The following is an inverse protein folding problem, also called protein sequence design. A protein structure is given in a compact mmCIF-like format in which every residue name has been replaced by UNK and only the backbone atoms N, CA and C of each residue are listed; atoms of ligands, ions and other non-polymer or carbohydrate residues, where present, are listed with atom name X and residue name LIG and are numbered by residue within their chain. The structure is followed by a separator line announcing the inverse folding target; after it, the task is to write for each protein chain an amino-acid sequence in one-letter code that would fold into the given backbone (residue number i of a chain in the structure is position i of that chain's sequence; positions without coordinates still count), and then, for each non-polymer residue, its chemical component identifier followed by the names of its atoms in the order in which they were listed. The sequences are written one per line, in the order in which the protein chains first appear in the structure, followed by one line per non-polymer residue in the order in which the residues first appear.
data_IF_750263482697
#
_entry.id   IF_750263482697
#
_cell.length_a   1.000
_cell.length_b   1.000
_cell.length_c   1.000
_cell.angle_alpha   90.00
_cell.angle_beta   90.00
_cell.angle_gamma   90.00
#
_symmetry.space_group_name_H-M   'P 1'
#
loop_
_entity.id
_entity.type
_entity.pdbx_description
1 polymer ?
#
# COMPACT_ATOMS: atom_id res chain seq x y z
N UNK A 1 -6.21 -23.32 9.65
CA UNK A 1 -7.62 -23.40 8.69
C UNK A 1 -8.31 -22.27 8.90
N UNK A 2 -7.68 -21.30 8.21
CA UNK A 2 -9.12 -19.98 8.21
C UNK A 2 -9.94 -20.35 7.34
N UNK A 3 -11.29 -20.15 7.48
CA UNK A 3 -12.08 -20.18 6.62
C UNK A 3 -12.72 -19.00 5.74
N UNK A 4 -12.58 -19.11 4.86
CA UNK A 4 -12.54 -18.55 3.36
C UNK A 4 -14.02 -17.80 3.88
N UNK A 5 -14.28 -16.44 4.43
CA UNK A 5 -15.05 -15.55 4.01
C UNK A 5 -15.49 -15.24 2.86
N UNK A 6 -16.73 -14.69 1.92
CA UNK A 6 -16.70 -14.55 0.40
C UNK A 6 -16.89 -13.46 0.71
N UNK A 7 -16.67 -12.80 1.39
CA UNK A 7 -16.72 -11.29 1.38
C UNK A 7 -15.93 -10.22 0.53
N UNK A 8 -16.44 -9.61 -0.48
CA UNK A 8 -15.49 -8.97 -1.66
C UNK A 8 -14.79 -8.26 -1.15
N UNK A 9 -13.60 -7.93 -0.40
CA UNK A 9 -12.83 -7.07 -0.15
C UNK A 9 -12.13 -6.14 -1.03
N UNK A 10 -12.81 -4.75 -1.18
CA UNK A 10 -12.03 -3.87 -2.51
C UNK A 10 -12.36 -4.29 -3.24
N UNK A 11 -13.19 -3.48 -4.60
CA UNK A 11 -13.07 -3.68 -5.83
C UNK A 11 -12.49 -3.40 -6.75
N UNK A 12 -10.74 -3.38 -5.87
CA UNK A 12 -9.46 -3.11 -6.71
C UNK A 12 -8.73 -4.63 -6.43
N UNK A 13 -8.54 -5.29 -5.62
CA UNK A 13 -7.83 -6.14 -5.28
C UNK A 13 -7.83 -7.38 -6.43
N UNK A 14 -6.66 -7.67 -7.38
CA UNK A 14 -6.43 -8.09 -8.41
C UNK A 14 -6.34 -10.12 -7.50
N UNK A 15 -7.37 -10.74 -8.22
CA UNK A 15 -7.17 -12.31 -7.28
C UNK A 15 -5.76 -13.16 -7.77
N UNK A 16 -4.68 -12.59 -8.33
CA UNK A 16 -3.72 -12.85 -8.05
C UNK A 16 -2.79 -12.33 -6.38
N UNK A 17 -2.95 -11.18 -6.47
CA UNK A 17 -2.40 -10.71 -4.86
C UNK A 17 -2.00 -11.65 -4.05
N UNK A 18 -0.72 -11.63 -3.70
CA UNK A 18 -0.20 -12.88 -2.63
C UNK A 18 -0.45 -12.48 -1.93
N UNK A 19 -1.16 -13.19 -0.72
CA UNK A 19 -1.30 -13.03 0.70
C UNK A 19 0.33 -12.26 1.94
N UNK A 20 0.39 -11.49 2.60
CA UNK A 20 0.95 -11.65 3.52
C UNK A 20 1.89 -12.52 3.88
N UNK A 21 0.81 -13.34 4.29
CA UNK A 21 1.70 -15.10 4.79
C UNK A 21 2.14 -15.56 3.97
N UNK A 22 2.62 -15.40 2.55
CA UNK A 22 3.14 -16.01 1.85
C UNK A 22 4.53 -15.29 1.39
N UNK A 23 4.64 -13.83 1.71
CA UNK A 23 5.45 -13.26 1.15
C UNK A 23 6.64 -13.13 2.55
N UNK A 24 6.72 -13.57 3.69
CA UNK A 24 7.81 -13.71 4.76
C UNK A 24 8.81 -13.99 4.15
N UNK A 25 9.77 -12.98 4.34
CA UNK A 25 11.12 -13.51 4.33
C UNK A 25 11.82 -12.87 2.51
N UNK A 26 10.84 -12.92 1.70
CA UNK A 26 10.54 -12.70 -0.20
C UNK A 26 10.84 -10.87 0.23
N UNK A 27 11.63 -10.88 -1.17
CA UNK A 27 12.02 -9.48 -2.20
C UNK A 27 11.36 -9.53 -3.46
N UNK A 28 11.06 -8.90 -3.89
CA UNK A 28 10.41 -8.73 -5.20
C UNK A 28 10.94 -8.17 -6.24
N UNK A 29 11.05 -8.22 -7.48
CA UNK A 29 11.55 -7.59 -8.57
C UNK A 29 10.84 -6.56 -8.88
N UNK A 30 9.62 -6.53 -9.24
CA UNK A 30 8.72 -5.67 -8.99
C UNK A 30 7.43 -5.74 -7.95
N UNK A 31 6.66 -4.86 -7.70
CA UNK A 31 5.79 -4.48 -6.52
C UNK A 31 4.63 -3.55 -6.74
N UNK A 32 3.53 -3.52 -7.03
CA UNK A 32 2.16 -2.63 -7.55
C UNK A 32 1.82 -2.40 -6.36
N UNK A 33 1.97 -0.94 -5.84
CA UNK A 33 0.73 -0.28 -4.58
C UNK A 33 -0.08 -0.12 -4.88
N UNK A 34 -1.55 -0.16 -4.32
CA UNK A 34 -2.75 0.55 -4.84
C UNK A 34 -3.15 1.30 -3.28
N UNK A 35 -3.32 2.38 -4.10
CA UNK A 35 -3.64 3.41 -2.50
C UNK A 35 -4.87 3.85 -2.98
N UNK A 36 -5.88 3.83 -2.28
CA UNK A 36 -7.28 4.43 -2.70
C UNK A 36 -8.27 5.19 -1.84
N UNK A 37 -9.25 6.27 -2.18
CA UNK A 37 -9.75 7.27 -1.54
C UNK A 37 -9.92 7.04 -0.06
N UNK A 38 -9.71 5.83 0.81
CA UNK A 38 -9.51 5.46 1.73
C UNK A 38 -8.12 5.91 2.91
N UNK A 39 -7.26 5.91 2.07
CA UNK A 39 -6.06 6.22 2.86
C UNK A 39 -6.00 7.73 2.53
N UNK A 40 -5.00 8.34 4.06
CA UNK A 40 -4.67 9.28 3.92
C UNK A 40 -2.94 9.83 5.26
N UNK A 41 -2.75 10.77 4.87
CA UNK A 41 -1.96 11.21 5.81
C UNK A 41 -1.97 12.14 6.87
N UNK A 42 -1.63 11.15 8.09
CA UNK A 42 -2.16 11.97 9.22
C UNK A 42 -1.13 13.59 9.49
N UNK A 43 -1.51 14.04 10.42
CA UNK A 43 -1.13 15.67 11.45
C UNK A 43 0.90 14.99 11.53
N UNK A 44 0.96 14.11 11.40
CA UNK A 44 2.05 13.61 12.19
C UNK A 44 2.76 12.95 10.22
N UNK A 45 1.94 12.91 9.25
CA UNK A 45 2.62 12.62 8.25
C UNK A 45 3.10 11.18 7.72
N UNK A 46 2.31 10.17 8.84
CA UNK A 46 2.12 9.00 7.99
C UNK A 46 0.89 8.83 7.75
N UNK A 47 1.23 7.49 6.37
CA UNK A 47 0.22 7.03 6.02
C UNK A 47 -0.76 6.17 6.67
N UNK A 48 -1.99 6.43 6.94
CA UNK A 48 -2.95 5.83 7.47
C UNK A 48 -4.57 5.58 6.64
N UNK A 49 -5.27 4.72 7.17
CA UNK A 49 -6.89 4.37 6.60
C UNK A 49 -7.84 4.55 7.35
N UNK A 50 -9.33 5.14 6.88
CA UNK A 50 -10.15 4.47 7.50
C UNK A 50 -11.31 4.06 6.97
N UNK A 51 -10.49 3.30 6.68
CA UNK A 51 -11.62 2.05 6.26
C UNK A 51 -11.61 0.86 7.49
N UNK A 52 -13.33 0.92 7.41
CA UNK A 52 -13.96 0.31 9.10
C UNK A 52 -13.93 -0.65 8.62
N UNK A 53 -13.72 -1.52 7.83
CA UNK A 53 -14.45 -2.83 7.59
C UNK A 53 -13.54 -3.78 7.71
N UNK A 54 -13.19 -4.49 8.33
CA UNK A 54 -11.96 -5.41 9.54
C UNK A 54 -11.52 -6.44 8.64
N UNK A 55 -10.61 -5.88 7.71
CA UNK A 55 -9.12 -6.58 7.39
C UNK A 55 -8.05 -7.10 7.78
N UNK A 56 -7.56 -8.46 8.30
CA UNK A 56 -7.15 -9.01 9.28
C UNK A 56 -5.76 -8.42 9.17
N UNK A 57 -5.46 -7.49 8.12
CA UNK A 57 -4.08 -6.87 8.29
C UNK A 57 -3.86 -5.28 8.35
N UNK A 58 -3.22 -5.18 9.21
CA UNK A 58 -3.16 -3.12 9.42
C UNK A 58 -2.91 -3.02 8.04
N UNK A 59 -4.04 -1.92 7.35
CA UNK A 59 -3.80 -2.26 6.15
C UNK A 59 -3.19 -0.59 5.74
N UNK A 60 -1.78 0.18 6.41
CA UNK A 60 -0.83 0.55 5.91
C UNK A 60 0.09 -0.11 6.62
N UNK A 61 -0.01 -0.86 7.46
CA UNK A 61 1.47 -1.43 7.47
C UNK A 61 1.72 -2.54 6.48
N UNK A 62 0.50 -3.21 5.72
CA UNK A 62 1.07 -3.72 4.22
C UNK A 62 1.44 -3.22 3.53
N UNK A 63 0.94 -1.44 2.81
CA UNK A 63 1.65 -0.68 2.39
C UNK A 63 3.24 -0.75 2.68
N UNK A 64 3.49 -0.49 3.83
CA UNK A 64 4.66 0.06 4.81
C UNK A 64 5.34 -1.21 4.07
N UNK A 65 5.18 -2.27 4.42
CA UNK A 65 5.73 -3.82 4.25
C UNK A 65 6.10 -4.30 2.43
N UNK A 66 4.91 -3.54 1.89
CA UNK A 66 5.09 -4.03 0.06
C UNK A 66 6.35 -2.79 -0.20
N UNK A 67 6.35 -1.96 0.52
CA UNK A 67 7.66 -0.58 -0.17
C UNK A 67 8.43 -1.00 0.25
N UNK A 68 9.03 -2.01 1.43
CA UNK A 68 10.24 -2.88 1.88
C UNK A 68 10.78 -3.60 1.24
N UNK A 69 10.24 -4.70 0.50
CA UNK A 69 10.13 -5.52 -0.56
C UNK A 69 10.77 -5.42 -1.73
N UNK A 70 10.59 -4.42 -2.53
CA UNK A 70 10.86 -3.81 -3.80
C UNK A 70 12.34 -3.83 -3.96
N UNK A 71 12.55 -4.83 -5.18
CA UNK A 71 14.32 -4.52 -5.39
C UNK A 71 14.53 -3.83 -6.92
N UNK A 72 13.72 -3.76 -7.37
CA UNK A 72 14.19 -3.13 -8.85
C UNK A 72 13.24 -1.85 -9.07
N UNK A 73 11.98 -2.65 -8.89
CA UNK A 73 10.49 -0.94 -9.44
C UNK A 73 9.49 -1.34 -8.10
N UNK A 74 8.95 -0.24 -8.35
CA UNK A 74 7.57 0.00 -7.46
C UNK A 74 7.25 1.02 -8.47
N UNK A 75 5.82 0.61 -8.47
CA UNK A 75 4.26 1.21 -9.31
C UNK A 75 3.64 1.43 -8.09
N UNK A 76 3.23 2.72 -8.05
CA UNK A 76 2.21 3.32 -7.30
C UNK A 76 0.61 3.35 -8.07
N UNK A 77 -0.25 3.36 -7.66
CA UNK A 77 -1.58 3.27 -8.54
C UNK A 77 -2.51 4.34 -7.29
N UNK A 78 -2.76 5.35 -8.06
CA UNK A 78 -3.76 6.00 -7.06
C UNK A 78 -4.80 6.10 -7.65
N UNK A 79 -6.33 6.14 -6.54
CA UNK A 79 -7.42 6.48 -7.30
C UNK A 79 -8.42 7.38 -6.53
N UNK A 80 -8.58 8.18 -6.43
CA UNK A 80 -9.52 9.18 -6.17
C UNK A 80 -9.19 9.73 -5.34
N UNK A 81 -7.68 9.89 -4.86
CA UNK A 81 -7.29 10.07 -4.01
C UNK A 81 -6.24 11.43 -4.49
N UNK A 82 -6.66 12.72 -4.89
CA UNK A 82 -5.78 13.78 -4.90
C UNK A 82 -4.67 14.16 -3.67
N UNK A 83 -4.98 13.77 -2.45
CA UNK A 83 -4.26 14.59 -1.08
C UNK A 83 -3.16 13.60 -1.23
N UNK A 84 -3.28 12.11 -1.48
CA UNK A 84 -2.03 11.52 -1.06
C UNK A 84 -1.61 11.70 -2.35
N UNK A 85 -1.87 11.81 -3.71
CA UNK A 85 -0.82 12.06 -4.88
C UNK A 85 -0.14 13.20 -4.56
N UNK A 86 -0.40 14.71 -4.16
CA UNK A 86 0.02 15.50 -3.92
C UNK A 86 1.92 15.17 -2.95
N UNK A 87 0.88 14.60 -1.83
CA UNK A 87 2.08 14.28 -0.83
C UNK A 87 3.31 13.20 -1.19
N UNK A 88 2.73 12.22 -1.79
CA UNK A 88 3.56 11.28 -2.96
C UNK A 88 4.39 11.95 -3.77
N UNK A 89 3.87 12.94 -4.71
CA UNK A 89 4.39 13.72 -5.60
C UNK A 89 5.63 14.55 -4.35
N UNK A 90 5.33 15.18 -3.49
CA UNK A 90 6.11 15.69 -2.76
C UNK A 90 7.72 15.12 -2.33
N UNK A 91 7.09 13.95 -1.59
CA UNK A 91 8.35 13.22 -1.29
C UNK A 91 9.00 12.67 -2.46
N UNK A 92 8.81 12.46 -3.95
CA UNK A 92 9.29 11.65 -4.63
C UNK A 92 10.48 12.68 -5.75
N UNK A 93 9.61 14.25 -5.54
CA UNK A 93 9.99 15.40 -6.10
C UNK A 93 11.37 15.96 -5.08
N UNK A 94 11.39 15.58 -3.98
CA UNK A 94 12.23 16.27 -3.24
C UNK A 94 13.58 15.23 -3.91
N UNK A 95 14.21 16.66 -4.63
CA UNK A 95 16.03 16.00 -4.87
C UNK A 95 16.95 15.76 -3.10
N UNK A 96 16.99 14.49 -3.48
CA UNK A 96 18.20 14.10 -2.93
C UNK A 96 19.06 14.97 -2.96
N UNK A 97 19.18 16.58 -2.40
CA UNK A 97 20.57 16.74 -2.58
C UNK A 97 21.50 16.42 -1.81
N UNK A 98 22.31 15.80 -2.79
CA UNK A 98 23.46 14.83 -2.38
C UNK A 98 24.92 15.87 -1.89
N UNK A 99 24.23 16.13 -0.44
CA UNK A 99 25.58 17.15 -0.03
C UNK A 99 26.53 16.35 0.30
#
# INVERSE_FOLDING_TARGET
MTRSTSVLKRKYIYNASLDVHKVIGREFEKVVVIIDQHFFYDNEGKLNSDYMEYYPYLEPEGIYQALTRVKKQLHIVIINNPNVYIEIQKIMTRKFDKT
#
